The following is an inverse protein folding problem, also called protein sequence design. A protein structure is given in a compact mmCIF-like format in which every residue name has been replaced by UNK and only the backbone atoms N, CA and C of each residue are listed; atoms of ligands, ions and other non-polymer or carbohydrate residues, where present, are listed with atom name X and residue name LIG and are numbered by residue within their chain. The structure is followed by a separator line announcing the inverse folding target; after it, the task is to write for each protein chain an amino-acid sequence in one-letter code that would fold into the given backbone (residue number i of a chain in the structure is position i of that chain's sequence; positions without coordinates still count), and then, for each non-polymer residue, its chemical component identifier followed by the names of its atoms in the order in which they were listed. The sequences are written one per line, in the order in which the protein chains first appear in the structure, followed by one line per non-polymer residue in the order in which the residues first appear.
data_IF_489600794281
#
_entry.id   IF_489600794281
#
_cell.length_a   1.000
_cell.length_b   1.000
_cell.length_c   1.000
_cell.angle_alpha   90.00
_cell.angle_beta   90.00
_cell.angle_gamma   90.00
#
_symmetry.space_group_name_H-M   'P 1'
#
loop_
_entity.id
_entity.type
_entity.pdbx_description
1 polymer ?
#
# COMPACT_ATOMS: atom_id res chain seq x y z
N UNK A 1 -7.85 5.86 -4.78
CA UNK A 1 -8.81 5.05 -5.02
C UNK A 1 -8.18 4.34 -3.22
N UNK A 2 -6.65 3.89 -3.24
CA UNK A 2 -6.21 3.21 -2.10
C UNK A 2 -6.02 4.73 -0.78
N UNK A 3 -6.12 6.11 -1.45
CA UNK A 3 -6.59 7.25 -0.39
C UNK A 3 -8.27 7.19 0.14
N UNK A 4 -9.07 6.03 -0.24
CA UNK A 4 -10.41 5.83 0.16
C UNK A 4 -10.08 4.63 1.42
N UNK A 5 -9.55 3.98 1.18
CA UNK A 5 -9.41 2.37 1.53
C UNK A 5 -8.33 3.07 2.58
N UNK A 6 -7.16 3.09 2.82
CA UNK A 6 -6.26 3.56 3.98
C UNK A 6 -6.70 4.58 4.87
N UNK A 7 -7.29 5.76 4.54
CA UNK A 7 -7.80 6.84 5.54
C UNK A 7 -9.22 6.09 6.33
N UNK A 8 -10.36 5.84 5.22
CA UNK A 8 -10.97 5.02 6.34
C UNK A 8 -11.35 4.01 7.19
N UNK A 9 -10.16 2.83 6.85
CA UNK A 9 -9.80 2.12 7.99
C UNK A 9 -9.04 2.04 8.68
N UNK A 10 -8.47 3.93 9.23
CA UNK A 10 -7.29 4.20 9.72
C UNK A 10 -8.26 5.76 10.36
N UNK A 11 -9.08 6.15 9.75
CA UNK A 11 -9.67 7.14 10.10
C UNK A 11 -10.97 7.20 11.49
N UNK A 12 -10.61 5.71 11.64
CA UNK A 12 -11.50 5.01 12.58
C UNK A 12 -13.80 4.94 12.55
N UNK A 13 -13.67 5.40 11.08
CA UNK A 13 -15.02 5.04 11.24
C UNK A 13 -15.01 3.57 11.33
N UNK A 14 -14.32 2.66 11.05
CA UNK A 14 -14.14 1.08 11.37
C UNK A 14 -13.35 0.70 12.31
N UNK A 15 -12.54 1.77 12.93
CA UNK A 15 -11.71 1.35 14.37
C UNK A 15 -11.63 2.49 14.92
N UNK A 16 -12.53 1.98 16.40
CA UNK A 16 -12.73 2.90 17.47
C UNK A 16 -11.37 3.53 17.61
N UNK A 17 -10.73 4.60 18.32
CA UNK A 17 -9.84 5.19 19.11
C UNK A 17 -9.16 4.30 20.00
N UNK A 18 -9.89 3.54 20.87
CA UNK A 18 -9.84 2.64 21.96
C UNK A 18 -10.25 1.11 21.69
N UNK A 19 -9.71 0.43 20.27
CA UNK A 19 -10.65 -0.30 19.68
C UNK A 19 -9.62 -1.29 19.25
N UNK A 20 -8.72 -0.33 18.39
CA UNK A 20 -7.26 -0.73 17.64
C UNK A 20 -6.59 -1.23 18.42
N UNK A 21 -5.73 -0.97 19.42
CA UNK A 21 -4.64 -1.76 20.39
C UNK A 21 -5.66 -3.24 20.20
N UNK A 22 -6.46 -3.35 20.95
CA UNK A 22 -7.51 -4.64 21.63
C UNK A 22 -7.40 -5.55 20.28
N UNK A 23 -7.81 -4.91 19.41
CA UNK A 23 -7.74 -5.80 18.19
C UNK A 23 -6.92 -6.33 17.37
N UNK A 24 -5.76 -5.48 17.34
CA UNK A 24 -4.59 -6.44 17.33
C UNK A 24 -3.94 -7.47 17.95
N UNK A 25 -4.34 -6.94 19.26
CA UNK A 25 -3.79 -8.24 20.26
C UNK A 25 -4.72 -8.98 20.33
N UNK A 26 -6.03 -9.20 19.97
CA UNK A 26 -7.26 -10.51 19.28
C UNK A 26 -6.27 -11.30 18.23
N UNK A 27 -5.69 -10.31 17.14
CA UNK A 27 -5.14 -11.07 16.07
C UNK A 27 -4.05 -11.54 15.93
N UNK A 28 -3.74 -11.51 17.01
CA UNK A 28 -2.23 -12.73 17.58
C UNK A 28 -2.82 -14.22 18.43
N UNK A 29 -3.97 -14.38 18.31
CA UNK A 29 -4.35 -15.96 18.47
C UNK A 29 -4.80 -16.59 17.26
N UNK A 30 -4.01 -17.90 17.47
CA UNK A 30 -3.54 -19.30 16.51
C UNK A 30 -5.31 -19.56 16.11
N UNK A 31 -5.80 -19.36 16.70
CA UNK A 31 -7.62 -19.45 16.58
C UNK A 31 -8.37 -18.74 15.25
N UNK A 32 -7.34 -17.59 15.19
CA UNK A 32 -7.92 -16.52 14.03
C UNK A 32 -7.28 -17.04 12.15
N UNK A 33 -6.10 -17.75 12.50
CA UNK A 33 -5.54 -18.03 11.55
C UNK A 33 -6.14 -19.41 10.81
N UNK A 34 -7.06 -19.75 11.87
CA UNK A 34 -8.01 -21.32 11.63
C UNK A 34 -9.28 -20.15 10.49
N UNK A 35 -9.92 -19.28 10.74
CA UNK A 35 -11.28 -18.75 10.28
C UNK A 35 -10.61 -17.84 8.93
N UNK A 36 -9.62 -17.67 8.76
CA UNK A 36 -9.07 -17.19 7.60
C UNK A 36 -9.86 -18.56 6.28
N UNK A 37 -10.04 -19.23 6.73
CA UNK A 37 -10.74 -20.45 5.88
C UNK A 37 -11.51 -20.22 4.93
N UNK A 38 -12.79 -18.67 5.25
CA UNK A 38 -14.00 -18.40 4.62
C UNK A 38 -13.24 -18.28 3.04
N UNK A 39 -14.38 -18.60 2.19
CA UNK A 39 -13.33 -18.96 0.84
C UNK A 39 -13.30 -17.62 0.02
N UNK A 40 -14.24 -16.35 0.69
CA UNK A 40 -13.86 -15.31 -0.08
C UNK A 40 -12.44 -14.57 0.40
N UNK A 41 -12.17 -14.66 1.71
CA UNK A 41 -10.81 -14.49 2.07
C UNK A 41 -9.86 -15.12 1.52
N UNK A 42 -9.82 -16.49 1.54
CA UNK A 42 -8.69 -17.22 0.50
C UNK A 42 -8.45 -17.07 -0.85
N UNK A 43 -9.85 -16.47 -1.43
CA UNK A 43 -9.50 -16.11 -2.87
C UNK A 43 -9.09 -14.81 -3.03
N UNK A 44 -9.32 -14.01 -2.16
CA UNK A 44 -8.45 -12.55 -2.23
C UNK A 44 -6.82 -12.69 -2.10
N UNK A 45 -6.69 -13.58 -0.83
CA UNK A 45 -5.44 -13.33 -0.62
C UNK A 45 -4.43 -14.22 -1.69
N UNK A 46 -5.01 -15.44 -2.40
CA UNK A 46 -4.75 -16.09 -3.49
C UNK A 46 -3.91 -15.10 -4.69
N UNK A 47 -5.19 -14.32 -4.81
CA UNK A 47 -5.00 -13.19 -6.18
C UNK A 47 -4.62 -12.11 -5.84
N UNK A 48 -3.92 -11.82 -4.91
CA UNK A 48 -3.20 -10.83 -4.42
C UNK A 48 -1.41 -11.78 -4.33
N UNK A 49 -0.95 -13.02 -4.04
CA UNK A 49 0.04 -13.57 -4.08
C UNK A 49 0.31 -13.65 -5.66
N UNK A 50 -1.01 -14.42 -6.10
CA UNK A 50 -0.63 -14.37 -7.83
C UNK A 50 0.02 -13.23 -8.72
N UNK A 51 -0.34 -12.36 -8.24
CA UNK A 51 -0.10 -11.09 -8.66
C UNK A 51 1.18 -10.87 -8.62
N UNK A 52 2.24 -10.80 -8.24
CA UNK A 52 3.36 -10.78 -7.89
C UNK A 52 4.21 -11.52 -9.33
N UNK A 53 4.02 -12.34 -9.73
CA UNK A 53 4.33 -12.96 -10.81
C UNK A 53 3.82 -12.25 -12.09
N UNK A 54 2.74 -11.85 -12.14
CA UNK A 54 1.99 -11.61 -13.24
C UNK A 54 2.71 -9.54 -13.49
N UNK A 55 2.38 -8.90 -12.88
CA UNK A 55 2.90 -8.13 -12.22
C UNK A 55 4.34 -7.83 -12.68
N UNK A 56 5.48 -8.78 -12.00
CA UNK A 56 6.30 -8.85 -12.41
C UNK A 56 6.91 -9.58 -13.50
N UNK A 57 6.53 -10.61 -14.60
CA UNK A 57 6.54 -10.77 -15.94
C UNK A 57 6.24 -9.39 -16.78
N UNK A 58 5.12 -8.71 -16.71
CA UNK A 58 4.62 -7.61 -16.97
C UNK A 58 6.30 -6.44 -16.88
N UNK A 59 6.17 -5.97 -16.01
CA UNK A 59 8.24 -5.08 -15.65
C UNK A 59 8.90 -5.67 -16.09
N UNK A 60 9.61 -6.67 -15.70
CA UNK A 60 10.62 -7.52 -16.75
C UNK A 60 10.85 -7.21 -18.36
N UNK A 61 9.03 -7.49 -19.10
CA UNK A 61 8.88 -6.78 -20.44
C UNK A 61 8.86 -6.28 -21.01
N UNK A 62 9.30 -4.62 -19.33
CA UNK A 62 8.88 -3.15 -20.14
C UNK A 62 7.27 -2.90 -20.35
N UNK A 63 6.59 -4.20 -20.49
CA UNK A 63 4.76 -3.17 -20.07
C UNK A 63 4.37 -2.89 -19.08
N UNK A 64 4.95 -2.02 -18.70
CA UNK A 64 4.74 -1.40 -17.53
C UNK A 64 3.33 -0.67 -17.41
N UNK A 65 2.22 -0.54 -18.35
CA UNK A 65 1.37 -0.07 -18.04
C UNK A 65 0.05 -1.68 -17.79
N UNK A 66 0.36 -2.08 -18.62
CA UNK A 66 -0.41 -3.85 -18.13
C UNK A 66 0.11 -4.16 -16.64
N UNK A 67 1.85 -3.82 -16.05
CA UNK A 67 2.18 -3.91 -14.80
C UNK A 67 0.64 -3.76 -13.99
N UNK A 68 0.76 -2.31 -14.17
CA UNK A 68 -0.17 -1.11 -12.85
C UNK A 68 -1.02 -1.26 -13.28
N UNK A 69 -1.85 -2.05 -14.45
CA UNK A 69 -3.50 -2.28 -14.41
C UNK A 69 -3.52 -3.53 -13.76
N UNK A 70 -2.67 -4.94 -13.95
CA UNK A 70 -3.10 -5.98 -12.62
C UNK A 70 -2.76 -5.17 -11.68
N UNK A 71 -2.06 -4.66 -11.29
CA UNK A 71 -1.45 -4.16 -9.76
C UNK A 71 -3.39 -3.72 -9.27
N UNK A 72 -3.43 -2.67 -10.22
CA UNK A 72 -4.46 -1.46 -10.07
C UNK A 72 -6.10 -3.07 -9.41
N UNK A 73 -5.80 -3.96 -10.23
CA UNK A 73 -6.97 -5.09 -10.53
C UNK A 73 -6.75 -5.70 -8.70
N UNK A 74 -6.23 -5.89 -8.55
CA UNK A 74 -5.72 -6.60 -6.98
C UNK A 74 -6.62 -5.34 -6.08
N UNK A 75 -6.03 -3.84 -6.06
CA UNK A 75 -6.82 -3.12 -5.29
C UNK A 75 -8.37 -2.75 -5.75
N UNK A 76 -8.71 -2.99 -6.70
CA UNK A 76 -10.43 -3.37 -6.98
C UNK A 76 -10.44 -4.23 -6.18
N UNK A 77 -10.36 -5.59 -5.84
CA UNK A 77 -10.61 -6.60 -5.69
C UNK A 77 -10.87 -6.50 -4.13
N UNK A 78 -10.04 -5.75 -3.79
CA UNK A 78 -9.82 -5.57 -2.06
C UNK A 78 -10.40 -4.70 -1.57
N UNK A 79 -11.04 -3.26 -2.53
CA UNK A 79 -11.86 -2.33 -2.23
C UNK A 79 -13.52 -3.02 -2.37
N UNK A 80 -13.80 -4.50 -2.95
CA UNK A 80 -15.03 -4.97 -3.20
C UNK A 80 -15.08 -5.78 -2.28
N UNK A 81 -14.49 -6.27 -1.76
CA UNK A 81 -14.59 -7.43 -0.46
C UNK A 81 -14.61 -6.54 0.68
N UNK A 82 -14.05 -5.35 1.13
CA UNK A 82 -14.30 -4.61 2.11
C UNK A 82 -15.90 -3.64 2.00
N UNK A 83 -16.41 -3.71 0.64
CA UNK A 83 -17.62 -3.42 0.43
C UNK A 83 -18.73 -4.50 0.62
N UNK A 84 -18.14 -5.64 0.39
CA UNK A 84 -18.85 -6.79 0.33
C UNK A 84 -19.03 -7.29 1.84
N UNK A 85 -17.66 -7.35 2.69
CA UNK A 85 -17.88 -7.91 4.24
C UNK A 85 -18.58 -6.87 5.10
N UNK A 86 -18.38 -5.59 4.52
CA UNK A 86 -18.70 -4.56 5.59
C UNK A 86 -18.78 -4.79 7.26
N UNK A 87 -17.28 -4.66 7.12
CA UNK A 87 -16.52 -5.05 8.83
C UNK A 87 -17.23 -3.94 9.56
N UNK A 88 -17.69 -2.77 9.45
CA UNK A 88 -18.87 -1.73 10.03
C UNK A 88 -19.89 -2.60 10.67
N UNK A 89 -20.40 -3.29 10.12
CA UNK A 89 -21.69 -3.94 10.34
C UNK A 89 -21.59 -5.22 11.21
N UNK A 90 -20.42 -5.26 11.16
CA UNK A 90 -19.68 -6.81 12.33
C UNK A 90 -19.50 -6.35 13.62
N UNK A 91 -20.71 -5.77 14.60
CA UNK A 91 -20.39 -5.24 15.58
C UNK A 91 -20.48 -6.35 16.68
N UNK A 92 -21.27 -7.46 16.32
CA UNK A 92 -22.37 -8.37 16.87
C UNK A 92 -20.83 -9.64 16.93
N UNK A 93 -19.94 -9.74 15.71
CA UNK A 93 -19.15 -10.46 15.33
C UNK A 93 -17.87 -10.03 15.63
N UNK A 94 -17.15 -9.74 16.63
CA UNK A 94 -15.80 -9.22 16.73
C UNK A 94 -14.81 -10.70 15.86
N UNK A 95 -15.01 -11.32 15.87
CA UNK A 95 -13.62 -12.48 15.21
C UNK A 95 -13.98 -12.51 13.67
N UNK A 96 -15.22 -11.96 13.37
CA UNK A 96 -14.90 -12.17 11.43
C UNK A 96 -14.81 -10.50 11.33
N UNK A 97 -15.35 -9.62 12.35
CA UNK A 97 -14.73 -8.38 11.90
C UNK A 97 -13.15 -8.52 11.67
N UNK A 98 -12.69 -8.61 12.55
CA UNK A 98 -11.17 -8.54 12.78
C UNK A 98 -10.56 -9.85 12.01
N UNK A 99 -10.85 -11.10 11.48
CA UNK A 99 -10.50 -11.48 10.17
C UNK A 99 -10.45 -10.79 9.04
N UNK A 100 -11.74 -9.71 8.33
CA UNK A 100 -11.98 -8.86 7.41
C UNK A 100 -10.76 -8.17 7.70
N UNK A 101 -10.39 -7.48 9.13
CA UNK A 101 -9.62 -6.22 8.78
C UNK A 101 -7.93 -7.15 8.45
N UNK A 102 -8.02 -7.65 9.50
CA UNK A 102 -6.46 -8.56 8.78
C UNK A 102 -6.16 -9.12 7.36
N UNK A 103 -7.36 -9.53 6.82
CA UNK A 103 -7.21 -9.93 5.29
C UNK A 103 -7.01 -8.50 4.49
N UNK A 104 -7.74 -7.47 4.63
CA UNK A 104 -7.70 -6.11 4.20
C UNK A 104 -5.91 -5.93 4.44
N UNK A 105 -5.88 -5.91 5.79
CA UNK A 105 -4.65 -5.24 5.52
C UNK A 105 -3.58 -5.56 4.88
N UNK A 106 -3.41 -7.31 5.16
CA UNK A 106 -2.48 -8.01 4.29
C UNK A 106 -2.64 -7.50 3.23
N UNK A 107 -3.87 -7.48 2.19
CA UNK A 107 -3.58 -7.10 0.77
C UNK A 107 -3.24 -5.82 0.25
N UNK A 108 -3.29 -4.78 1.64
CA UNK A 108 -3.07 -3.63 1.19
C UNK A 108 -1.41 -3.49 1.33
N UNK A 109 -0.82 -4.34 2.20
CA UNK A 109 0.66 -4.40 2.30
C UNK A 109 1.36 -5.36 0.77
N UNK A 110 0.37 -6.08 0.08
CA UNK A 110 0.62 -6.92 -0.89
C UNK A 110 0.38 -6.04 -2.41
N UNK A 111 -0.26 -5.05 -2.10
CA UNK A 111 -0.86 -3.87 -2.99
C UNK A 111 0.31 -3.08 -2.93
N UNK A 112 0.86 -2.78 -1.31
CA UNK A 112 2.21 -1.43 -1.42
C UNK A 112 3.19 -2.15 -2.07
N UNK A 113 3.65 -3.14 -2.35
CA UNK A 113 4.42 -4.21 -2.49
C UNK A 113 4.71 -3.89 -4.17
N UNK A 114 3.26 -4.40 -4.81
CA UNK A 114 3.35 -4.23 -6.33
C UNK A 114 3.56 -3.05 -6.86
N UNK A 115 2.92 -1.96 -6.39
CA UNK A 115 2.89 -0.59 -6.92
C UNK A 115 4.15 0.44 -6.30
N UNK A 116 4.93 -0.37 -5.35
CA UNK A 116 6.48 0.38 -5.17
C UNK A 116 6.83 0.87 -6.24
N UNK A 117 7.16 -0.17 -7.12
CA UNK A 117 8.04 0.47 -8.82
C UNK A 117 7.41 1.42 -9.72
N UNK A 118 6.50 1.63 -8.91
CA UNK A 118 5.14 2.41 -9.76
C UNK A 118 5.39 4.19 -9.13
N UNK A 119 5.69 3.47 -7.62
CA UNK A 119 4.94 5.10 -6.99
C UNK A 119 5.88 4.82 -5.08
N UNK A 120 7.58 4.41 -5.70
CA UNK A 120 7.82 4.31 -4.13
C UNK A 120 8.17 5.40 -2.89
N UNK A 121 7.35 7.02 -3.51
CA UNK A 121 7.52 7.60 -2.14
C UNK A 121 6.28 7.24 -1.55
N UNK A 122 5.25 7.01 -2.22
CA UNK A 122 3.84 6.81 -1.72
C UNK A 122 3.41 5.41 -1.32
N UNK A 123 4.51 4.51 -1.55
CA UNK A 123 4.93 3.04 -0.77
C UNK A 123 5.76 3.30 0.42
N UNK A 124 6.65 4.02 0.60
CA UNK A 124 7.30 4.65 1.62
C UNK A 124 6.29 4.72 3.08
N UNK A 125 5.31 5.75 2.45
CA UNK A 125 3.94 6.29 3.49
C UNK A 125 3.27 5.17 4.18
N UNK A 126 2.85 4.37 3.18
CA UNK A 126 1.89 3.09 3.48
C UNK A 126 2.70 2.11 4.44
N UNK A 127 3.99 1.97 4.18
CA UNK A 127 4.73 0.86 4.87
C UNK A 127 4.89 1.25 6.24
N UNK A 128 5.32 2.57 6.55
CA UNK A 128 5.08 3.19 7.84
C UNK A 128 3.64 3.30 8.47
N UNK A 129 2.56 3.61 8.08
CA UNK A 129 1.47 3.51 8.16
C UNK A 129 0.60 1.83 8.73
N UNK A 130 1.45 1.51 8.06
CA UNK A 130 1.49 -0.14 8.70
C UNK A 130 2.47 -0.64 9.39
N UNK A 131 3.07 0.01 10.27
CA UNK A 131 3.85 0.09 11.15
C UNK A 131 4.88 -0.07 11.13
N UNK A 132 5.79 -0.71 9.90
CA UNK A 132 7.20 -0.56 9.40
C UNK A 132 7.88 0.50 9.60
N UNK A 133 9.32 0.34 9.90
CA UNK A 133 10.33 0.85 10.25
C UNK A 133 11.97 1.23 8.76
N UNK A 134 11.91 1.86 9.12
CA UNK A 134 13.23 2.12 8.32
C UNK A 134 13.19 2.26 6.71
N UNK A 135 13.81 2.12 5.75
CA UNK A 135 13.65 2.74 4.16
C UNK A 135 13.08 1.16 3.54
N UNK A 136 12.05 1.55 3.37
CA UNK A 136 11.13 0.20 2.44
C UNK A 136 11.61 0.38 1.16
N UNK A 137 11.44 1.24 0.42
CA UNK A 137 11.97 1.42 -0.66
C UNK A 137 12.82 3.05 -1.62
N UNK A 138 14.29 2.56 -1.97
CA UNK A 138 14.36 3.76 -2.80
C UNK A 138 13.59 4.93 -3.28
N UNK A 139 14.48 6.41 -2.47
CA UNK A 139 13.14 7.28 -2.52
C UNK A 139 14.37 7.85 -3.74
N UNK A 140 13.90 8.20 -5.00
CA UNK A 140 14.75 8.52 -6.10
C UNK A 140 14.56 10.04 -6.39
N UNK A 141 15.36 11.04 -6.07
CA UNK A 141 15.68 12.22 -6.13
C UNK A 141 16.45 12.78 -7.50
N UNK A 142 16.35 13.57 -8.62
CA UNK A 142 16.89 13.76 -9.29
C UNK A 142 17.83 15.06 -8.76
N UNK A 143 19.11 14.83 -8.47
CA UNK A 143 20.50 15.52 -8.45
C UNK A 143 20.99 15.96 -9.57
N UNK A 144 21.43 17.19 -10.11
CA UNK A 144 22.40 17.77 -10.90
C UNK A 144 24.09 16.96 -10.43
N UNK A 145 24.53 16.56 -11.78
CA UNK A 145 26.09 15.98 -11.38
C UNK A 145 26.35 16.64 -12.67
N UNK A 146 27.68 17.27 -12.14
CA UNK A 146 28.76 17.86 -13.23
C UNK A 146 29.78 17.12 -13.48
N UNK A 147 30.44 16.94 -14.66
CA UNK A 147 30.90 16.12 -15.55
C UNK A 147 31.88 17.18 -16.51
N UNK A 148 33.28 17.80 -15.76
CA UNK A 148 34.19 18.58 -16.41
C UNK A 148 32.99 19.81 -16.39
N UNK A 149 32.78 21.19 -17.60
CA UNK A 149 32.05 21.59 -18.10
C UNK A 149 30.61 21.43 -18.21
N UNK A 150 30.18 20.34 -18.19
CA UNK A 150 28.60 19.89 -18.59
C UNK A 150 28.20 19.56 -16.93
N UNK A 151 27.02 19.78 -16.55
CA UNK A 151 25.63 19.48 -15.83
C UNK A 151 24.57 18.99 -16.20
N UNK A 152 24.11 17.49 -15.98
CA UNK A 152 23.26 17.23 -15.89
C UNK A 152 21.99 16.28 -15.10
N UNK A 153 20.90 16.23 -15.25
CA UNK A 153 20.27 15.84 -13.90
C UNK A 153 20.46 14.21 -14.18
N UNK A 154 20.61 13.52 -12.88
CA UNK A 154 20.61 12.61 -12.67
C UNK A 154 19.74 11.44 -11.52
N UNK A 155 19.47 10.84 -11.59
CA UNK A 155 18.24 10.20 -10.81
C UNK A 155 19.28 9.18 -9.92
N UNK A 156 18.85 9.40 -8.70
CA UNK A 156 20.19 9.19 -7.32
C UNK A 156 19.03 8.50 -6.22
N UNK A 157 18.87 7.20 -5.64
CA UNK A 157 18.15 7.20 -4.30
C UNK A 157 18.96 5.81 -4.29
N UNK A 158 19.13 5.59 -2.67
CA UNK A 158 19.53 4.83 -1.77
C UNK A 158 18.94 3.00 -1.83
N UNK A 159 19.50 2.34 -3.19
CA UNK A 159 18.84 0.94 -3.52
C UNK A 159 19.78 0.31 -2.93
N UNK A 160 20.21 0.28 -1.92
CA UNK A 160 21.03 -0.87 -1.35
C UNK A 160 20.54 -1.19 0.15
N UNK A 161 20.00 0.39 0.57
CA UNK A 161 19.22 0.27 1.78
C UNK A 161 17.92 -0.08 1.77
N UNK A 162 17.36 -0.47 1.08
CA UNK A 162 15.69 -0.62 0.83
C UNK A 162 15.53 -1.99 1.03
N UNK A 163 14.77 -2.42 2.06
CA UNK A 163 14.03 -3.32 2.45
C UNK A 163 12.87 -4.20 2.06
N UNK A 164 12.56 -3.63 0.71
CA UNK A 164 11.35 -3.86 -0.21
C UNK A 164 11.97 -5.61 -0.78
N UNK A 165 11.28 -6.10 -0.63
CA UNK A 165 11.60 -7.64 -1.24
C UNK A 165 10.12 -8.14 -2.60
N UNK A 166 10.30 -8.41 -3.90
CA UNK A 166 9.24 -8.55 -4.60
C UNK A 166 8.66 -9.84 -4.32
N UNK A 167 7.85 -10.15 -2.72
CA UNK A 167 6.77 -11.22 -2.12
C UNK A 167 5.88 -10.17 -1.42
N UNK A 168 4.67 -11.46 -1.33
CA UNK A 168 3.66 -10.81 -0.05
C UNK A 168 4.56 -11.20 1.17
N UNK A 169 4.67 -9.80 2.30
CA UNK A 169 4.69 -9.97 3.31
C UNK A 169 3.99 -9.48 4.19
N UNK A 170 3.92 -10.82 5.44
CA UNK A 170 2.87 -10.87 6.19
C UNK A 170 2.65 -9.72 7.37
N UNK A 171 1.89 -9.34 7.24
CA UNK A 171 1.04 -8.23 8.87
C UNK A 171 1.55 -8.67 9.69
N UNK A 172 2.27 -8.67 10.36
CA UNK A 172 1.96 -8.91 11.85
C UNK A 172 1.33 -8.57 13.03
N UNK A 173 0.07 -9.40 13.13
CA UNK A 173 -0.57 -9.25 14.55
C UNK A 173 -0.14 -8.31 15.81
N UNK A 174 -0.88 -7.13 15.96
CA UNK A 174 -0.69 -6.48 17.19
C UNK A 174 0.73 -5.36 16.62
N UNK A 175 1.37 -5.00 15.60
CA UNK A 175 1.66 -3.83 15.58
C UNK A 175 1.13 -2.19 15.16
N UNK A 176 1.38 -1.62 16.31
CA UNK A 176 0.46 -0.62 16.09
C UNK A 176 0.42 0.45 14.98
N UNK A 177 -0.38 0.68 14.40
CA UNK A 177 -0.64 1.44 13.41
C UNK A 177 -0.78 2.88 13.27
N UNK A 178 -0.08 3.81 12.49
CA UNK A 178 0.30 5.09 12.69
C UNK A 178 -0.97 5.54 11.66
N UNK A 179 -1.80 6.65 12.22
CA UNK A 179 -2.68 7.39 11.80
C UNK A 179 -1.99 8.42 10.46
N UNK A 180 -2.37 7.84 9.40
CA UNK A 180 -2.43 7.85 8.00
C UNK A 180 -2.41 9.35 7.83
N UNK A 181 -1.75 10.04 7.30
CA UNK A 181 -1.68 11.60 6.52
C UNK A 181 -2.71 10.97 5.02
N UNK A 182 -3.10 11.82 4.35
CA UNK A 182 -3.52 11.17 2.96
C UNK A 182 -2.39 11.45 2.04
N UNK A 183 -2.33 10.46 1.29
CA UNK A 183 -0.82 10.15 0.13
C UNK A 183 -0.82 11.07 -0.75
N UNK A 184 -2.37 11.68 -1.59
CA UNK A 184 -2.22 12.46 -2.69
C UNK A 184 -3.01 13.56 -1.93
N UNK A 185 -2.56 15.20 -2.16
CA UNK A 185 -3.70 15.88 -2.22
C UNK A 185 -4.07 16.51 -3.51
N UNK A 186 -5.47 17.07 -3.43
CA UNK A 186 -6.05 18.13 -4.32
C UNK A 186 -5.25 18.45 -4.97
N UNK A 187 -4.59 18.62 -5.94
CA UNK A 187 -4.28 19.87 -6.33
C UNK A 187 -4.77 20.62 -7.08
N UNK A 188 -4.49 22.14 -6.49
CA UNK A 188 -5.14 23.73 -6.95
C UNK A 188 -5.25 23.65 -8.79
N UNK A 189 -6.49 23.97 -9.06
CA UNK A 189 -7.04 23.82 -10.64
C UNK A 189 -5.86 25.18 -11.10
N UNK A 190 -5.50 26.01 -10.35
CA UNK A 190 -3.91 27.42 -10.38
C UNK A 190 -2.79 26.26 -10.86
N UNK A 191 -2.35 25.44 -10.36
CA UNK A 191 -0.97 25.09 -10.21
C UNK A 191 -1.18 24.58 -12.04
N UNK A 192 -1.70 24.90 -12.73
CA UNK A 192 -1.85 24.65 -14.39
C UNK A 192 -1.78 25.47 -15.15
N UNK A 193 -2.18 26.69 -14.36
CA UNK A 193 -1.70 28.52 -14.62
C UNK A 193 0.16 29.04 -14.37
N UNK A 194 0.37 28.14 -13.17
CA UNK A 194 1.46 29.02 -12.92
C UNK A 194 3.09 28.09 -13.42
N UNK A 195 2.57 27.02 -14.07
CA UNK A 195 3.31 25.82 -14.44
C UNK A 195 4.34 25.27 -13.11
N UNK A 196 4.87 24.50 -13.18
CA UNK A 196 5.95 23.96 -12.48
C UNK A 196 7.49 24.76 -12.71
N UNK A 197 8.17 24.93 -11.86
CA UNK A 197 9.23 25.70 -11.79
C UNK A 197 10.30 24.94 -12.82
N UNK A 198 10.19 23.95 -12.87
CA UNK A 198 11.51 23.00 -13.87
C UNK A 198 10.63 23.11 -15.36
N UNK A 199 9.33 23.63 -15.97
CA UNK A 199 8.86 23.86 -16.93
C UNK A 199 9.99 24.80 -17.51
N UNK A 200 10.53 24.33 -18.47
CA UNK A 200 11.25 25.29 -19.31
C UNK A 200 10.40 26.04 -20.01
N UNK A 201 11.19 27.69 -19.73
CA UNK A 201 10.28 28.64 -20.29
C UNK A 201 10.96 28.95 -21.87
N UNK A 202 9.49 28.30 -22.49
CA UNK A 202 9.86 28.38 -23.54
C UNK A 202 10.41 29.57 -24.67
#
# INVERSE_FOLDING_TARGET
MLDQIIPRLLEGQFICETTAPALFRSLADETLRAEVDAAADRALLDAAVAAFDVVGEHIAARRFKAGITEAMRIVGLANKYVSDMEPWKLKDDPRRRDTVLHVTLQVVSDCNTLLTPYLPHSAQKVFEALGGEGLWAAQPQIVEVADGELTYPTLQGDYAAQQATWASRPVVPGTPLDKPSPLFAKLDEKLGETGPAWAPVG
#
